data_IF_596295855367
#
_entry.id   IF_596295855367
#
_cell.length_a   1.000
_cell.length_b   1.000
_cell.length_c   1.000
_cell.angle_alpha   90.00
_cell.angle_beta   90.00
_cell.angle_gamma   90.00
#
_symmetry.space_group_name_H-M   'P 1'
#
loop_
_entity.id
_entity.type
_entity.pdbx_description
1 polymer ?
#
# COMPACT_ATOMS: atom_id res chain seq x y z
N UNK A 1 -31.27 -2.98 -26.45
CA UNK A 1 -30.96 -3.57 -24.88
C UNK A 1 -30.52 -2.20 -24.01
N UNK A 2 -30.49 -2.01 -22.66
CA UNK A 2 -30.39 -1.00 -21.85
C UNK A 2 -28.60 -1.43 -21.70
N UNK A 3 -27.61 -0.33 -21.29
CA UNK A 3 -26.75 -0.70 -20.66
C UNK A 3 -26.70 -0.98 -19.49
N UNK A 4 -27.68 -1.12 -18.21
CA UNK A 4 -27.91 -1.47 -17.24
C UNK A 4 -28.02 -3.26 -16.81
N UNK A 5 -28.27 -3.70 -18.47
CA UNK A 5 -29.11 -5.13 -18.27
C UNK A 5 -27.35 -5.92 -18.72
N UNK A 6 -26.69 -5.01 -19.69
CA UNK A 6 -25.17 -5.63 -19.87
C UNK A 6 -24.37 -5.55 -18.26
N UNK A 7 -24.63 -4.30 -17.90
CA UNK A 7 -23.76 -4.50 -16.29
C UNK A 7 -24.50 -5.88 -15.32
N UNK A 8 -25.97 -5.88 -15.73
CA UNK A 8 -26.37 -6.87 -14.33
C UNK A 8 -25.89 -8.64 -14.87
N UNK A 9 -25.67 -8.89 -16.39
CA UNK A 9 -25.46 -9.78 -16.41
C UNK A 9 -24.11 -10.23 -16.89
N UNK A 10 -23.04 -9.19 -16.00
CA UNK A 10 -21.89 -9.34 -16.29
C UNK A 10 -21.13 -9.62 -14.96
N UNK A 11 -22.06 -8.83 -13.93
CA UNK A 11 -21.71 -8.72 -12.40
C UNK A 11 -22.16 -10.43 -12.12
N UNK A 12 -23.31 -10.40 -12.35
CA UNK A 12 -23.73 -11.86 -12.04
C UNK A 12 -22.54 -13.18 -11.96
N UNK A 13 -21.92 -12.66 -13.45
CA UNK A 13 -21.03 -13.83 -13.63
C UNK A 13 -19.41 -13.69 -12.81
N UNK A 14 -19.26 -12.39 -12.61
CA UNK A 14 -18.46 -12.31 -11.32
C UNK A 14 -18.42 -12.36 -10.16
N UNK A 15 -19.61 -12.57 -10.09
CA UNK A 15 -20.01 -13.07 -8.37
C UNK A 15 -19.84 -14.35 -8.47
N UNK A 16 -20.12 -15.31 -9.65
CA UNK A 16 -20.01 -16.72 -9.68
C UNK A 16 -18.25 -17.00 -10.03
N UNK A 17 -17.70 -16.21 -10.43
CA UNK A 17 -16.12 -16.37 -10.02
C UNK A 17 -15.73 -16.44 -8.98
N UNK A 18 -16.22 -15.75 -8.00
CA UNK A 18 -16.04 -14.69 -6.59
C UNK A 18 -14.88 -13.59 -7.04
N UNK A 19 -15.47 -12.64 -7.82
CA UNK A 19 -15.23 -11.49 -8.19
C UNK A 19 -16.11 -10.77 -7.22
N UNK A 20 -15.66 -9.25 -7.28
CA UNK A 20 -16.87 -8.20 -6.59
C UNK A 20 -17.23 -7.63 -7.61
N UNK A 21 -18.58 -8.00 -7.82
CA UNK A 21 -19.73 -7.18 -8.74
C UNK A 21 -19.07 -6.12 -8.94
N UNK A 22 -19.50 -4.89 -7.83
CA UNK A 22 -18.84 -3.21 -8.40
C UNK A 22 -17.88 -3.13 -8.92
N UNK A 23 -16.69 -3.95 -8.57
CA UNK A 23 -15.35 -3.90 -9.61
C UNK A 23 -15.48 -3.33 -11.01
N UNK A 24 -16.57 -3.82 -11.94
CA UNK A 24 -17.09 -3.63 -12.95
C UNK A 24 -17.51 -2.64 -13.59
N UNK A 25 -18.57 -2.10 -12.34
CA UNK A 25 -18.84 -0.21 -12.24
C UNK A 25 -18.00 0.80 -12.35
N UNK A 26 -17.11 0.49 -11.53
CA UNK A 26 -15.80 0.94 -11.08
C UNK A 26 -14.86 1.39 -11.65
N UNK A 27 -14.33 0.43 -12.67
CA UNK A 27 -13.40 0.28 -13.93
C UNK A 27 -14.27 1.12 -14.59
N UNK A 28 -15.60 0.88 -15.19
CA UNK A 28 -16.12 1.47 -15.99
C UNK A 28 -16.02 2.96 -16.08
N UNK A 29 -16.40 3.13 -14.69
CA UNK A 29 -16.71 4.67 -14.45
C UNK A 29 -15.26 5.72 -14.73
N UNK A 30 -14.66 4.95 -13.80
CA UNK A 30 -12.90 5.24 -13.87
C UNK A 30 -12.13 5.54 -15.34
N UNK A 31 -12.50 4.94 -15.87
CA UNK A 31 -12.17 4.80 -17.31
C UNK A 31 -13.10 5.91 -18.54
N UNK A 32 -14.17 5.98 -18.02
CA UNK A 32 -15.07 7.17 -18.96
C UNK A 32 -15.46 8.40 -18.05
N UNK A 33 -14.00 8.51 -17.30
CA UNK A 33 -14.32 9.58 -16.03
C UNK A 33 -15.75 10.16 -15.87
N UNK A 34 -16.46 9.52 -15.40
CA UNK A 34 -17.98 9.20 -14.99
C UNK A 34 -18.21 9.56 -13.33
N UNK A 35 -19.16 10.64 -13.67
CA UNK A 35 -19.48 10.85 -11.69
C UNK A 35 -20.63 9.83 -11.60
N UNK A 36 -20.95 9.60 -10.14
CA UNK A 36 -21.81 8.87 -10.10
C UNK A 36 -23.26 8.77 -11.00
N UNK A 37 -23.72 10.16 -10.73
CA UNK A 37 -24.88 10.34 -10.98
C UNK A 37 -25.05 9.86 -13.06
N UNK A 38 -23.85 10.82 -13.79
CA UNK A 38 -23.93 10.69 -14.88
C UNK A 38 -23.62 9.37 -15.37
N UNK A 39 -22.91 8.28 -14.52
CA UNK A 39 -23.13 6.60 -14.34
C UNK A 39 -24.33 6.42 -14.51
N UNK A 40 -25.28 6.64 -13.64
CA UNK A 40 -26.82 5.83 -13.21
C UNK A 40 -27.30 6.21 -14.52
N UNK A 41 -27.54 7.73 -15.20
CA UNK A 41 -27.62 7.94 -16.51
C UNK A 41 -27.52 7.55 -17.58
N UNK A 42 -26.20 7.11 -17.83
CA UNK A 42 -25.57 6.17 -18.91
C UNK A 42 -26.61 4.25 -18.67
N UNK A 43 -26.58 4.30 -17.51
CA UNK A 43 -27.13 2.86 -17.28
C UNK A 43 -28.86 2.70 -17.92
N UNK A 44 -29.78 3.72 -17.94
CA UNK A 44 -30.93 4.05 -19.00
C UNK A 44 -30.85 4.41 -20.43
N UNK A 45 -29.37 4.10 -20.94
CA UNK A 45 -29.30 4.25 -22.21
C UNK A 45 -29.00 3.32 -23.24
N UNK A 46 -29.75 3.24 -24.15
CA UNK A 46 -29.64 2.10 -25.44
C UNK A 46 -27.79 1.63 -25.23
N UNK A 47 -27.68 0.46 -25.54
CA UNK A 47 -26.21 0.11 -25.71
C UNK A 47 -25.56 0.37 -26.87
N UNK A 48 -24.64 0.98 -27.27
CA UNK A 48 -24.06 0.53 -28.45
C UNK A 48 -23.00 -0.53 -28.79
N UNK A 49 -22.64 -1.33 -29.95
CA UNK A 49 -21.86 -2.02 -29.69
C UNK A 49 -20.27 -2.01 -29.21
N UNK A 50 -20.19 -0.53 -29.43
CA UNK A 50 -18.64 0.03 -28.52
C UNK A 50 -18.69 -0.29 -27.21
N UNK A 51 -20.18 0.31 -26.07
CA UNK A 51 -20.39 0.07 -25.16
C UNK A 51 -20.02 -1.23 -24.53
N UNK A 52 -20.95 -2.07 -25.17
CA UNK A 52 -21.28 -3.31 -24.84
C UNK A 52 -19.36 -4.21 -25.05
N UNK A 53 -18.84 -4.05 -26.03
CA UNK A 53 -17.43 -4.32 -26.53
C UNK A 53 -16.84 -3.68 -24.92
N UNK A 54 -16.32 -2.73 -24.77
CA UNK A 54 -15.32 -1.97 -23.87
C UNK A 54 -15.89 -2.56 -22.32
N UNK A 55 -17.18 -2.93 -22.27
CA UNK A 55 -17.82 -3.77 -20.82
C UNK A 55 -17.56 -5.31 -21.00
N UNK A 56 -17.25 -5.97 -22.17
CA UNK A 56 -16.84 -7.12 -22.16
C UNK A 56 -15.51 -7.17 -21.64
N UNK A 57 -14.20 -5.93 -22.48
CA UNK A 57 -13.66 -5.70 -22.12
C UNK A 57 -12.58 -5.96 -20.57
N UNK A 58 -13.55 -5.13 -19.87
CA UNK A 58 -13.48 -4.77 -18.76
C UNK A 58 -13.78 -6.23 -17.96
N UNK A 59 -15.02 -6.78 -18.09
CA UNK A 59 -15.15 -8.25 -17.59
C UNK A 59 -14.29 -9.02 -17.63
N UNK A 60 -13.88 -8.86 -19.02
CA UNK A 60 -12.70 -10.09 -19.02
C UNK A 60 -11.32 -10.14 -18.38
N UNK A 61 -11.16 -8.92 -18.38
CA UNK A 61 -9.70 -8.55 -17.35
C UNK A 61 -9.82 -9.35 -15.93
N UNK A 62 -11.25 -8.54 -15.26
CA UNK A 62 -11.89 -8.87 -13.80
C UNK A 62 -11.80 -10.25 -13.32
N UNK A 63 -12.54 -11.32 -14.59
CA UNK A 63 -12.82 -12.16 -14.64
C UNK A 63 -11.27 -13.61 -14.46
N UNK A 64 -10.60 -12.59 -15.32
CA UNK A 64 -9.35 -13.33 -15.13
C UNK A 64 -8.44 -12.76 -14.05
N UNK A 65 -8.90 -12.00 -12.71
CA UNK A 65 -8.23 -11.83 -11.61
C UNK A 65 -7.45 -10.41 -11.80
N UNK A 66 -7.49 -10.14 -12.86
CA UNK A 66 -6.81 -8.85 -12.59
C UNK A 66 -7.52 -7.35 -11.73
N UNK A 67 -6.95 -7.02 -10.54
CA UNK A 67 -6.92 -6.05 -9.70
C UNK A 67 -7.78 -4.71 -10.43
N UNK A 68 -9.14 -4.31 -10.27
CA UNK A 68 -9.17 -2.87 -10.38
C UNK A 68 -8.60 -1.54 -11.33
N UNK A 69 -8.13 -1.73 -9.55
CA UNK A 69 -6.71 -0.71 -9.54
C UNK A 69 -5.63 -0.21 -10.78
N UNK A 70 -5.38 -2.30 -11.36
CA UNK A 70 -3.89 -1.93 -12.07
C UNK A 70 -4.81 -2.30 -13.79
N UNK A 71 -6.02 -2.53 -13.71
CA UNK A 71 -7.12 -1.92 -14.96
C UNK A 71 -7.59 -0.52 -15.43
N UNK A 72 -7.08 -0.12 -13.86
CA UNK A 72 -7.70 1.92 -14.25
C UNK A 72 -5.90 2.55 -14.27
N UNK A 73 -5.07 2.07 -14.10
CA UNK A 73 -3.64 2.18 -13.99
C UNK A 73 -3.13 3.09 -12.58
N UNK A 74 -4.37 3.23 -11.72
CA UNK A 74 -4.31 3.90 -10.30
C UNK A 74 -5.15 3.70 -9.69
N UNK A 75 -4.29 4.43 -8.47
CA UNK A 75 -4.89 3.96 -6.63
C UNK A 75 -5.31 5.13 -6.36
N UNK A 76 -5.98 5.38 -5.32
CA UNK A 76 -6.42 6.60 -4.62
C UNK A 76 -5.87 6.37 -2.86
N UNK A 77 -4.75 6.92 -2.80
CA UNK A 77 -4.21 7.26 -1.20
C UNK A 77 -4.07 8.66 -0.86
N UNK A 78 -4.54 8.64 0.62
CA UNK A 78 -4.12 9.64 1.05
C UNK A 78 -4.38 11.17 0.49
N UNK A 79 -5.72 11.35 -0.12
CA UNK A 79 -5.87 12.63 -1.30
C UNK A 79 -5.24 12.61 -2.21
N UNK A 80 -4.19 11.41 -2.97
CA UNK A 80 -3.29 11.69 -4.10
C UNK A 80 -4.14 10.20 -5.00
N UNK A 81 -3.86 10.77 -6.06
CA UNK A 81 -4.03 9.92 -7.35
C UNK A 81 -2.63 9.10 -7.41
N UNK A 82 -2.18 7.79 -6.89
CA UNK A 82 -1.17 7.49 -7.99
C UNK A 82 -0.77 6.06 -8.56
N UNK A 83 0.00 6.09 -9.62
CA UNK A 83 0.32 5.36 -10.21
C UNK A 83 0.22 3.76 -9.63
N UNK A 84 -0.28 3.03 -10.17
CA UNK A 84 0.14 1.72 -10.13
C UNK A 84 -0.09 0.31 -10.95
N UNK A 85 0.86 -0.15 -11.31
CA UNK A 85 0.46 -1.87 -12.06
C UNK A 85 1.11 -2.54 -11.48
N UNK A 86 1.45 -3.95 -11.86
CA UNK A 86 1.96 -5.35 -11.50
C UNK A 86 3.37 -4.95 -10.98
N UNK A 87 4.30 -3.69 -11.16
CA UNK A 87 5.34 -3.92 -10.22
C UNK A 87 5.55 -3.71 -9.05
N UNK A 88 4.31 -2.92 -8.30
CA UNK A 88 4.19 -2.62 -6.64
C UNK A 88 2.73 -2.99 -6.06
N UNK A 89 2.78 -3.63 -4.90
CA UNK A 89 1.64 -3.00 -3.95
C UNK A 89 0.80 -2.33 -4.35
N UNK A 90 -0.71 -2.40 -4.50
CA UNK A 90 -2.27 -1.55 -4.85
C UNK A 90 -1.96 -0.75 -3.02
N UNK A 91 -1.46 0.48 -3.01
CA UNK A 91 -1.81 1.11 -1.39
C UNK A 91 -3.35 0.54 -1.01
N UNK A 92 -3.37 0.32 0.28
CA UNK A 92 -4.49 -0.01 1.38
C UNK A 92 -4.59 0.90 2.26
N UNK A 93 -6.13 0.85 2.31
CA UNK A 93 -6.92 1.82 3.49
C UNK A 93 -5.92 2.06 4.80
N UNK A 94 -5.88 0.70 5.42
CA UNK A 94 -5.25 0.26 6.36
C UNK A 94 -3.64 1.24 6.79
N UNK A 95 -2.50 0.94 5.46
CA UNK A 95 -1.30 2.21 5.15
C UNK A 95 -1.61 3.64 5.72
N UNK A 96 -3.15 4.09 4.83
CA UNK A 96 -3.72 5.94 5.53
C UNK A 96 -3.42 5.81 6.70
N UNK A 97 -3.94 4.65 7.80
CA UNK A 97 -4.23 4.84 9.17
C UNK A 97 -2.47 4.79 9.55
N UNK A 98 -1.45 4.11 9.31
CA UNK A 98 0.07 4.74 9.81
C UNK A 98 0.27 5.88 9.20
N UNK A 99 0.01 6.44 8.41
CA UNK A 99 0.48 8.11 7.80
C UNK A 99 -0.17 8.43 8.62
N UNK A 100 -1.24 8.54 8.91
CA UNK A 100 -2.31 9.55 9.91
C UNK A 100 -1.44 9.49 10.98
N UNK A 101 -0.91 8.04 11.93
CA UNK A 101 -0.14 8.18 12.89
C UNK A 101 0.69 8.94 13.07
N UNK A 102 2.08 8.58 12.30
CA UNK A 102 2.97 9.51 11.94
C UNK A 102 2.94 10.41 12.72
N UNK A 103 2.11 11.37 11.42
CA UNK A 103 1.94 12.92 11.37
C UNK A 103 1.05 13.17 12.63
N UNK A 104 0.70 12.68 13.53
CA UNK A 104 -0.09 13.15 14.87
C UNK A 104 0.49 13.11 15.72
N UNK A 105 1.70 11.73 15.93
CA UNK A 105 2.58 11.71 16.52
C UNK A 105 4.09 12.73 16.50
N UNK A 106 4.18 13.08 15.25
CA UNK A 106 5.11 14.06 15.41
C UNK A 106 4.69 15.51 14.03
N UNK A 107 4.10 16.33 14.87
CA UNK A 107 3.63 17.50 14.54
C UNK A 107 3.94 18.35 13.86
N UNK A 108 5.80 18.57 14.35
CA UNK A 108 6.72 19.57 14.58
C UNK A 108 8.18 19.24 13.96
N UNK A 109 8.78 19.94 13.31
CA UNK A 109 10.09 19.62 13.49
C UNK A 109 10.82 19.16 11.73
N UNK A 110 11.75 19.83 11.29
CA UNK A 110 12.65 18.97 10.05
C UNK A 110 13.30 17.36 10.38
N UNK A 111 12.22 16.52 10.11
CA UNK A 111 12.71 15.39 10.51
C UNK A 111 13.28 14.87 9.13
N UNK A 112 14.23 13.99 9.35
CA UNK A 112 14.66 12.86 8.55
C UNK A 112 13.77 11.21 8.28
N UNK A 113 12.70 11.24 7.65
CA UNK A 113 12.13 10.27 7.44
C UNK A 113 12.62 9.13 6.26
N UNK A 114 12.98 7.46 7.00
CA UNK A 114 13.10 6.45 6.02
C UNK A 114 12.13 5.96 5.66
N UNK A 115 11.51 5.36 4.63
CA UNK A 115 10.30 4.46 4.23
C UNK A 115 10.96 3.54 3.35
N UNK A 116 11.00 2.44 3.86
CA UNK A 116 11.66 0.79 3.70
C UNK A 116 10.73 -0.02 3.17
N UNK A 117 11.00 -0.28 1.95
CA UNK A 117 9.97 -1.21 0.76
C UNK A 117 9.09 -0.51 0.33
N UNK A 118 9.16 0.63 -0.15
CA UNK A 118 8.28 1.80 -0.71
C UNK A 118 7.29 1.67 -1.21
N UNK A 119 7.32 0.81 -2.56
CA UNK A 119 6.51 -0.07 -3.34
C UNK A 119 6.12 1.13 -4.28
N UNK A 120 4.99 2.00 -4.38
CA UNK A 120 4.29 2.88 -5.06
C UNK A 120 4.77 4.19 -5.02
N UNK A 121 5.34 4.03 -3.81
CA UNK A 121 5.85 5.21 -2.79
C UNK A 121 5.03 5.89 -1.84
N UNK A 122 3.58 5.61 -1.78
CA UNK A 122 2.42 5.82 -1.58
C UNK A 122 2.82 6.32 0.10
N UNK A 123 3.41 5.85 1.05
CA UNK A 123 3.59 6.45 2.47
C UNK A 123 4.99 7.78 1.93
N UNK A 124 6.02 7.43 2.00
CA UNK A 124 7.21 8.52 1.32
C UNK A 124 6.08 9.42 0.49
N UNK A 125 5.35 9.55 -0.38
CA UNK A 125 4.52 10.73 -1.02
C UNK A 125 3.83 11.32 0.13
N UNK A 126 2.89 11.04 1.23
CA UNK A 126 1.82 11.62 2.41
C UNK A 126 2.97 12.00 2.89
N UNK A 127 3.89 11.38 3.26
CA UNK A 127 4.80 12.22 4.49
C UNK A 127 5.20 13.53 3.60
N UNK A 128 5.66 13.33 2.87
CA UNK A 128 6.49 14.75 1.97
C UNK A 128 5.39 15.51 1.49
N UNK A 129 4.01 14.82 1.26
CA UNK A 129 3.64 16.38 1.01
C UNK A 129 2.73 16.94 2.27
N UNK A 130 2.16 16.29 3.20
CA UNK A 130 1.93 16.98 4.44
C UNK A 130 2.58 17.57 5.10
N UNK A 131 4.33 17.58 4.91
CA UNK A 131 5.63 17.73 6.37
C UNK A 131 6.28 18.30 4.71
N UNK A 132 6.13 19.44 4.09
CA UNK A 132 7.19 20.07 3.30
C UNK A 132 8.69 20.35 3.81
N UNK A 133 9.17 20.24 4.98
CA UNK A 133 10.10 20.41 5.87
C UNK A 133 10.73 19.19 6.15
N UNK A 134 10.07 17.74 5.64
CA UNK A 134 10.49 16.97 6.34
C UNK A 134 11.84 16.17 5.19
N UNK A 135 12.53 15.48 5.50
CA UNK A 135 13.47 14.82 4.14
C UNK A 135 13.00 13.44 4.25
N UNK A 136 12.41 13.27 3.17
CA UNK A 136 12.17 11.94 3.09
C UNK A 136 13.08 10.78 2.01
N UNK A 137 13.27 9.56 2.47
CA UNK A 137 13.65 8.50 1.66
C UNK A 137 13.43 7.77 1.66
N UNK A 138 12.74 7.36 0.40
CA UNK A 138 12.14 5.99 0.10
C UNK A 138 12.96 4.83 -0.83
N UNK A 139 13.33 4.10 0.19
CA UNK A 139 14.16 2.86 -0.06
C UNK A 139 13.06 1.46 -0.75
N UNK A 140 13.91 0.96 -1.42
CA UNK A 140 13.34 -0.58 -2.02
C UNK A 140 14.52 -1.55 -2.62
N UNK A 141 14.03 -2.87 -2.51
CA UNK A 141 14.51 -3.64 -3.19
C UNK A 141 14.70 -4.03 -4.79
N UNK A 142 13.26 -3.40 -5.36
CA UNK A 142 13.03 -3.80 -7.01
C UNK A 142 13.12 -2.39 -7.03
N UNK A 143 13.75 -2.15 -8.72
CA UNK A 143 14.34 -1.31 -9.45
C UNK A 143 13.30 -1.09 -10.32
N UNK A 144 12.06 -1.70 -10.27
CA UNK A 144 10.70 -1.02 -10.64
C UNK A 144 10.33 -0.42 -10.02
N UNK A 145 9.91 -1.08 -9.01
CA UNK A 145 9.21 -0.31 -7.90
C UNK A 145 9.51 1.08 -7.85
N UNK A 146 11.04 1.40 -7.77
CA UNK A 146 11.24 2.93 -7.45
C UNK A 146 11.18 3.91 -8.68
N UNK A 147 10.65 3.25 -10.22
CA UNK A 147 11.06 4.08 -11.18
C UNK A 147 9.24 4.47 -11.23
N UNK A 148 8.63 3.36 -10.60
CA UNK A 148 7.03 3.94 -10.77
C UNK A 148 7.03 4.70 -9.77
N UNK A 149 7.74 4.48 -8.17
CA UNK A 149 7.21 5.33 -7.19
C UNK A 149 8.22 7.06 -7.45
N UNK A 150 8.84 7.15 -8.50
CA UNK A 150 9.59 8.29 -9.20
C UNK A 150 8.44 9.09 -10.31
N UNK A 151 7.59 8.18 -10.42
CA UNK A 151 6.68 8.62 -11.64
C UNK A 151 5.72 8.87 -10.77
N UNK A 152 5.41 8.58 -9.68
CA UNK A 152 4.44 9.41 -9.02
C UNK A 152 4.92 10.54 -7.90
N UNK A 153 6.13 10.44 -7.74
CA UNK A 153 6.45 11.43 -7.07
C UNK A 153 6.68 13.03 -7.66
N UNK A 154 6.97 12.49 -9.24
CA UNK A 154 6.75 13.87 -10.17
C UNK A 154 5.53 14.31 -10.59
N UNK A 155 4.54 13.32 -10.31
CA UNK A 155 3.22 13.74 -11.21
C UNK A 155 2.32 14.45 -9.83
N UNK A 156 3.16 14.53 -8.68
CA UNK A 156 2.61 15.10 -7.46
C UNK A 156 3.48 16.76 -7.38
N UNK A 157 4.42 16.69 -8.09
CA UNK A 157 5.40 17.97 -8.16
C UNK A 157 6.54 17.44 -6.21
N UNK A 158 6.64 16.26 -6.41
CA UNK A 158 7.86 16.10 -5.20
C UNK A 158 8.60 15.51 -5.55
N UNK A 159 9.36 15.99 -4.46
CA UNK A 159 11.43 15.74 -4.65
C UNK A 159 11.80 15.00 -3.60
N UNK A 160 12.02 13.82 -3.22
CA UNK A 160 13.05 13.10 -2.42
C UNK A 160 13.68 12.30 -2.64
N UNK A 161 14.73 11.89 -1.51
CA UNK A 161 15.65 10.71 -2.43
C UNK A 161 15.20 9.29 -2.82
N UNK A 162 15.36 8.36 -3.93
CA UNK A 162 15.45 7.32 -3.62
C UNK A 162 16.46 6.64 -3.64
N UNK A 163 16.46 5.10 -3.11
CA UNK A 163 17.58 4.51 -3.19
C UNK A 163 17.49 3.27 -3.27
N UNK A 164 17.60 2.36 -4.21
CA UNK A 164 17.82 1.03 -4.18
C UNK A 164 18.57 0.19 -3.15
N UNK A 165 17.85 -0.51 -2.52
CA UNK A 165 18.41 -0.98 -0.76
C UNK A 165 17.81 -1.83 -0.34
N UNK A 166 18.52 -3.22 -0.49
CA UNK A 166 17.63 -4.46 0.36
C UNK A 166 17.70 -4.29 1.95
N UNK A 167 16.62 -3.79 2.19
CA UNK A 167 16.47 -2.89 3.63
C UNK A 167 17.71 -2.07 3.69
N UNK A 168 18.29 -2.33 5.07
CA UNK A 168 19.25 -1.05 4.85
C UNK A 168 20.88 -1.15 4.53
N UNK A 169 20.94 -1.96 3.23
CA UNK A 169 22.25 -2.60 2.79
C UNK A 169 23.09 -1.09 2.14
N UNK A 170 22.14 -0.46 1.39
CA UNK A 170 22.68 0.98 0.49
C UNK A 170 22.88 2.34 1.65
N UNK A 171 21.92 2.10 3.24
CA UNK A 171 21.71 3.17 3.96
C UNK A 171 22.62 3.78 4.47
N UNK A 172 23.21 5.07 3.92
CA UNK A 172 24.10 5.72 5.06
C UNK A 172 23.91 6.89 6.37
N UNK A 173 22.92 7.18 6.17
CA UNK A 173 22.00 8.05 7.33
C UNK A 173 21.49 7.62 8.49
N UNK A 174 21.58 8.51 9.47
CA UNK A 174 20.50 8.04 10.44
C UNK A 174 19.44 8.97 10.24
N UNK A 175 17.98 8.49 10.63
CA UNK A 175 17.18 9.13 10.50
C UNK A 175 16.28 9.14 12.08
N UNK A 176 15.11 9.96 11.68
CA UNK A 176 14.29 10.71 12.83
C UNK A 176 13.40 9.52 13.12
N UNK A 177 12.79 9.32 11.92
CA UNK A 177 11.87 7.75 11.76
C UNK A 177 11.80 7.14 10.72
N UNK A 178 11.79 5.78 10.77
CA UNK A 178 11.84 4.64 9.89
C UNK A 178 10.44 4.25 9.86
N UNK A 179 9.90 4.24 8.83
CA UNK A 179 8.87 3.43 8.28
C UNK A 179 8.77 2.36 7.43
N UNK A 180 7.70 1.29 7.72
CA UNK A 180 7.50 0.25 6.67
C UNK A 180 6.18 -0.59 6.86
N UNK A 181 5.81 -0.89 5.37
CA UNK A 181 4.99 -1.65 5.43
C UNK A 181 5.53 -2.86 4.25
N UNK A 182 6.32 -3.55 4.92
CA UNK A 182 6.99 -4.99 4.56
C UNK A 182 5.78 -6.46 4.03
N UNK A 183 6.93 -7.15 3.47
CA UNK A 183 5.98 -8.18 2.70
C UNK A 183 5.65 -8.94 4.31
N UNK A 184 4.54 -9.22 5.11
CA UNK A 184 4.39 -9.86 6.14
C UNK A 184 3.45 -11.36 5.80
N UNK A 185 3.24 -11.31 4.79
CA UNK A 185 2.33 -13.31 4.42
C UNK A 185 3.54 -14.26 4.40
N UNK A 186 2.84 -15.24 5.50
CA UNK A 186 3.63 -16.78 5.60
C UNK A 186 3.16 -17.11 4.66
N UNK A 187 3.94 -17.60 3.78
CA UNK A 187 3.58 -18.95 2.96
C UNK A 187 2.71 -19.77 2.97
N UNK A 188 2.71 -20.41 4.69
CA UNK A 188 1.21 -20.99 4.84
C UNK A 188 -0.21 -20.10 5.00
N UNK A 189 0.12 -19.67 4.73
CA UNK A 189 -1.18 -18.06 4.90
C UNK A 189 -1.70 -18.19 3.35
N UNK A 190 -0.83 -18.59 2.13
CA UNK A 190 -1.35 -17.97 0.90
C UNK A 190 -2.55 -18.55 0.95
N UNK A 191 -3.39 -19.35 1.00
CA UNK A 191 -4.83 -19.86 0.71
C UNK A 191 -5.50 -18.66 1.79
N UNK A 192 -5.29 -17.92 2.43
CA UNK A 192 -5.70 -16.76 3.04
C UNK A 192 -6.13 -15.66 2.01
N UNK A 193 -5.53 -15.40 0.82
CA UNK A 193 -4.95 -14.38 -0.19
C UNK A 193 -5.92 -14.50 -1.47
N UNK A 194 -6.30 -13.67 -1.49
CA UNK A 194 -7.04 -13.54 -2.33
C UNK A 194 -6.84 -13.62 -3.60
N UNK A 195 -7.94 -14.37 -4.79
CA UNK A 195 -7.06 -14.75 -6.10
C UNK A 195 -6.42 -13.25 -7.31
N UNK A 196 -6.99 -12.61 -6.85
CA UNK A 196 -7.08 -10.83 -7.95
C UNK A 196 -5.43 -10.60 -7.03
N UNK A 197 -5.33 -10.61 -5.85
CA UNK A 197 -3.74 -10.16 -5.15
C UNK A 197 -2.74 -11.08 -5.54
N UNK A 198 -3.20 -12.72 -5.46
CA UNK A 198 -2.16 -13.86 -5.37
C UNK A 198 -1.59 -14.01 -7.14
N UNK A 199 -2.56 -13.44 -8.08
CA UNK A 199 -2.27 -14.03 -9.37
C UNK A 199 -1.67 -12.33 -10.24
N UNK A 200 -1.97 -11.24 -9.39
CA UNK A 200 -1.66 -9.86 -10.06
C UNK A 200 -0.53 -9.18 -9.43
N UNK A 201 -0.54 -9.08 -8.38
CA UNK A 201 0.33 -8.23 -7.20
C UNK A 201 1.57 -8.89 -6.91
N UNK A 202 2.88 -8.17 -6.96
CA UNK A 202 4.30 -8.83 -6.91
C UNK A 202 4.27 -9.93 -5.58
N UNK A 203 4.63 -11.05 -5.79
CA UNK A 203 5.10 -11.79 -4.81
C UNK A 203 6.11 -11.32 -3.77
N UNK A 204 7.22 -10.54 -3.95
CA UNK A 204 8.20 -9.91 -3.34
C UNK A 204 7.52 -9.14 -2.38
N UNK A 205 6.46 -8.33 -2.84
CA UNK A 205 5.68 -7.33 -1.84
C UNK A 205 4.73 -7.71 -0.82
N UNK A 206 4.01 -9.32 -0.82
CA UNK A 206 3.52 -10.50 -0.43
C UNK A 206 3.91 -10.88 1.03
N UNK A 207 4.91 -11.69 0.46
CA UNK A 207 5.41 -12.73 1.24
C UNK A 207 6.74 -12.61 1.70
N UNK A 208 6.96 -13.40 2.98
CA UNK A 208 8.23 -13.11 3.38
C UNK A 208 8.58 -14.32 4.16
N UNK A 209 10.10 -14.68 4.52
CA UNK A 209 10.02 -16.11 5.34
C UNK A 209 10.06 -15.61 6.43
N UNK A 210 10.21 -16.79 7.32
CA UNK A 210 10.40 -16.84 8.51
C UNK A 210 8.63 -16.43 9.43
N UNK A 211 7.80 -17.22 8.99
CA UNK A 211 6.31 -16.90 8.74
C UNK A 211 5.90 -15.31 9.09
N UNK A 212 6.46 -15.52 7.82
CA UNK A 212 5.99 -13.70 7.65
C UNK A 212 6.98 -12.58 8.53
N UNK A 213 8.01 -13.06 9.08
CA UNK A 213 8.82 -12.56 10.13
C UNK A 213 10.35 -11.67 9.68
N UNK A 214 10.61 -12.26 8.56
CA UNK A 214 12.23 -11.85 8.10
C UNK A 214 12.53 -10.62 7.79
N UNK A 215 11.89 -9.77 7.09
CA UNK A 215 12.07 -8.54 7.20
C UNK A 215 11.90 -7.39 8.58
N UNK A 216 10.82 -7.99 9.14
CA UNK A 216 10.64 -7.14 10.81
C UNK A 216 12.21 -7.64 11.37
N UNK A 217 12.15 -8.99 11.19
CA UNK A 217 14.04 -9.46 12.44
C UNK A 217 15.10 -8.32 11.90
N UNK A 218 15.22 -8.15 10.17
CA UNK A 218 16.17 -7.11 10.31
C UNK A 218 15.85 -6.01 10.35
N UNK A 219 14.88 -5.31 10.03
CA UNK A 219 14.71 -4.10 10.55
C UNK A 219 14.66 -3.82 12.22
N UNK A 220 14.56 -4.63 12.97
CA UNK A 220 14.43 -4.96 14.33
C UNK A 220 16.93 -4.83 15.07
N UNK A 221 16.96 -5.83 14.10
CA UNK A 221 18.27 -5.96 14.09
C UNK A 221 19.26 -4.69 13.91
N UNK A 222 18.86 -4.60 12.81
CA UNK A 222 19.97 -3.31 11.92
C UNK A 222 19.38 -1.95 12.68
N UNK A 223 18.14 -1.94 12.81
CA UNK A 223 17.64 -0.08 12.91
C UNK A 223 18.49 0.85 14.04
N UNK A 224 18.99 -0.01 14.77
CA UNK A 224 19.69 1.17 15.89
C UNK A 224 20.78 1.46 15.18
N UNK A 225 21.71 1.38 14.61
CA UNK A 225 22.62 1.85 13.69
C UNK A 225 21.98 3.23 12.48
N UNK A 226 21.06 3.00 12.43
CA UNK A 226 20.35 4.07 11.69
C UNK A 226 19.40 5.53 12.18
N UNK A 227 18.76 4.58 13.84
CA UNK A 227 17.91 5.62 14.52
C UNK A 227 18.92 6.48 14.88
N UNK A 228 18.30 7.95 14.76
CA UNK A 228 19.13 9.18 15.58
C UNK A 228 18.50 8.65 16.79
N UNK A 229 18.98 9.58 17.63
CA UNK A 229 18.59 9.98 19.37
C UNK A 229 17.26 10.34 19.43
N UNK A 230 16.39 9.20 19.99
CA UNK A 230 14.51 9.97 19.84
C UNK A 230 14.14 9.30 19.06
N UNK A 231 14.93 8.59 18.05
CA UNK A 231 14.19 8.45 16.72
C UNK A 231 13.09 7.11 17.01
N UNK A 232 12.12 7.41 16.10
CA UNK A 232 10.75 6.41 16.30
C UNK A 232 11.06 5.42 15.03
N UNK A 233 10.22 4.44 15.08
CA UNK A 233 9.87 3.75 13.78
C UNK A 233 8.49 2.82 14.27
N UNK A 234 7.74 2.98 12.59
CA UNK A 234 6.39 2.74 12.81
C UNK A 234 6.38 1.44 11.68
N UNK A 235 5.85 0.44 12.00
CA UNK A 235 5.33 -0.28 11.26
C UNK A 235 4.12 -0.71 10.71
N UNK A 236 3.34 -1.23 9.70
CA UNK A 236 2.40 -1.81 8.81
C UNK A 236 2.57 -3.26 9.81
N UNK A 237 1.75 -4.12 10.15
CA UNK A 237 1.93 -5.89 10.51
C UNK A 237 0.59 -6.50 10.31
N UNK A 238 0.68 -7.95 10.01
CA UNK A 238 -0.76 -8.69 9.17
C UNK A 238 -1.03 -8.96 10.88
N UNK A 239 -2.50 -9.24 11.10
CA UNK A 239 -3.61 -9.06 12.29
C UNK A 239 -2.94 -9.61 13.24
N UNK A 240 -2.47 -11.26 12.55
CA UNK A 240 -1.82 -12.18 13.27
C UNK A 240 -0.75 -11.62 14.01
N UNK A 241 0.31 -10.91 13.86
CA UNK A 241 1.61 -10.63 14.24
C UNK A 241 2.03 -9.40 15.64
N UNK A 242 0.41 -9.09 15.92
CA UNK A 242 0.31 -8.24 16.71
C UNK A 242 1.36 -8.96 17.92
N UNK A 243 1.73 -9.56 18.78
CA UNK A 243 2.62 -10.33 19.34
C UNK A 243 4.15 -10.93 18.89
N UNK A 244 4.28 -11.15 18.08
CA UNK A 244 5.52 -11.93 17.31
C UNK A 244 6.32 -10.55 16.96
N UNK A 245 6.14 -9.61 16.44
CA UNK A 245 6.56 -8.05 15.64
C UNK A 245 7.16 -7.35 17.05
N UNK A 246 6.18 -7.27 18.09
CA UNK A 246 6.71 -6.31 18.75
C UNK A 246 7.71 -7.18 20.07
N UNK A 247 7.84 -8.69 19.99
CA UNK A 247 8.66 -8.97 20.72
C UNK A 247 10.14 -9.17 20.06
N UNK A 248 10.33 -9.38 18.68
CA UNK A 248 12.14 -9.20 18.13
C UNK A 248 12.45 -7.40 18.42
N UNK A 249 11.37 -6.38 18.21
CA UNK A 249 12.03 -5.48 19.18
C UNK A 249 11.90 -5.29 20.41
N UNK A 250 11.36 -5.67 21.36
CA UNK A 250 11.83 -5.79 22.68
C UNK A 250 12.84 -6.50 22.69
N UNK A 251 13.61 -7.57 22.02
CA UNK A 251 14.75 -7.89 22.25
C UNK A 251 16.12 -7.44 21.92
N UNK A 252 15.95 -6.65 20.90
CA UNK A 252 16.79 -6.07 19.63
C UNK A 252 17.13 -4.38 20.41
N UNK A 253 16.12 -3.76 20.72
CA UNK A 253 16.07 -2.20 21.36
C UNK A 253 15.32 -2.15 22.75
N UNK A 254 15.97 -3.04 24.04
CA UNK A 254 15.60 -3.77 25.18
C UNK A 254 14.77 -1.93 25.90
N UNK A 255 15.67 -0.59 25.17
CA UNK A 255 15.64 0.33 26.15
C UNK A 255 14.53 1.77 25.29
N UNK A 256 13.67 0.77 24.30
CA UNK A 256 12.82 1.33 23.37
C UNK A 256 11.34 1.05 23.88
N UNK A 257 10.17 1.42 24.40
CA UNK A 257 8.96 1.33 24.42
C UNK A 257 8.27 0.85 22.91
N UNK A 258 7.74 -0.09 23.05
CA UNK A 258 6.62 -0.85 21.87
C UNK A 258 5.94 -1.13 22.08
N UNK A 259 4.89 -0.63 21.20
CA UNK A 259 3.01 -0.30 21.32
C UNK A 259 2.71 -0.91 20.23
N UNK A 260 1.51 -1.60 20.09
CA UNK A 260 0.27 -2.22 19.51
C UNK A 260 -0.53 -1.39 18.84
N UNK A 261 -1.16 -1.51 17.82
CA UNK A 261 -2.08 -0.40 17.90
C UNK A 261 -3.14 -0.83 16.90
N UNK A 262 -4.69 -1.18 16.97
CA UNK A 262 -5.09 -1.65 16.08
C UNK A 262 -6.07 -0.38 14.71
N UNK A 263 -6.18 -1.41 13.99
CA UNK A 263 -6.82 -0.47 12.91
C UNK A 263 -8.48 -0.23 13.15
N UNK A 264 -9.29 0.59 12.40
CA UNK A 264 -10.26 0.99 12.66
C UNK A 264 -11.49 -0.04 12.58
N UNK A 265 -10.82 -1.31 12.17
CA UNK A 265 -11.62 -2.87 12.09
C UNK A 265 -11.49 -3.22 13.61
N UNK A 266 -10.55 -2.58 14.52
CA UNK A 266 -10.25 -3.45 15.78
C UNK A 266 -9.17 -4.57 15.69
N UNK A 267 -8.51 -4.77 14.26
CA UNK A 267 -7.41 -5.87 14.26
C UNK A 267 -5.99 -5.34 14.53
N UNK A 268 -5.40 -5.96 15.14
CA UNK A 268 -3.54 -5.33 15.50
C UNK A 268 -2.67 -5.03 14.23
N UNK A 269 -2.69 -4.17 13.58
CA UNK A 269 -2.06 -3.26 12.54
C UNK A 269 -0.89 -2.11 12.34
N UNK A 270 -0.64 -1.74 13.78
CA UNK A 270 0.66 -1.31 13.52
C UNK A 270 1.26 -1.44 14.82
N UNK A 271 2.56 -1.88 14.36
CA UNK A 271 3.81 -1.26 15.56
C UNK A 271 4.29 0.03 15.76
N UNK A 272 4.61 0.47 17.26
CA UNK A 272 5.42 1.65 17.31
C UNK A 272 6.63 1.11 17.62
N UNK A 273 7.66 2.22 17.65
CA UNK A 273 8.54 1.65 18.78
C UNK A 273 9.55 2.93 18.87
N UNK A 274 8.89 3.38 20.25
CA UNK A 274 9.61 5.15 21.00
C UNK A 274 10.16 4.72 22.30
N UNK A 275 10.66 6.22 22.69
CA UNK A 275 11.23 6.42 23.87
C UNK A 275 10.80 6.34 25.05
N UNK A 276 9.11 6.44 24.84
CA UNK A 276 8.36 6.34 25.58
C UNK A 276 7.96 8.39 25.37
N UNK A 277 6.84 8.46 26.67
CA UNK A 277 6.83 9.85 27.07
C UNK A 277 7.52 9.75 28.20
N UNK A 278 8.74 10.97 28.91
CA UNK A 278 9.63 11.33 30.56
C UNK A 278 8.24 11.95 30.60
#
# INVERSE_FOLDING_TARGET
MKLAQIFKDFEEKLIVQGEEAESLSFVYRSLKNLSFTNFVFALQQEVTEEDKHFVEEIYTKLANHIPAQYIIGHAEFFGMQLKVDERVLIPRLETEELVELILAENPDGHLKVLDIGTGSGAIALALAKDRADWSVTAADISQDSLELATENANAQNLNFSFIKSDCFSEISSKYDIIVSNPPYISRADEVEVGLNVLNSEPHLALFADEDGLSIYRRIAEDSKDYLNDGGKIYLEIGYKQGQSVPALFMENLPEKRVRTLKDQFGQDRMVVIDDGEN
#
